data_IF_870209268977
#
_entry.id   IF_870209268977
#
_cell.length_a   1.000
_cell.length_b   1.000
_cell.length_c   1.000
_cell.angle_alpha   90.00
_cell.angle_beta   90.00
_cell.angle_gamma   90.00
#
_symmetry.space_group_name_H-M   'P 1'
#
loop_
_entity.id
_entity.type
_entity.pdbx_description
1 polymer ?
#
# COMPACT_ATOMS: atom_id res chain seq x y z
N UNK A 1 2.25 16.07 15.11
CA UNK A 1 1.69 15.10 15.47
C UNK A 1 2.04 13.81 14.76
N UNK A 2 2.11 13.06 16.05
CA UNK A 2 2.94 11.66 15.88
C UNK A 2 2.33 10.77 15.13
N UNK A 3 2.95 9.93 14.17
CA UNK A 3 2.70 9.48 12.83
C UNK A 3 2.46 7.84 13.88
N UNK A 4 1.82 6.75 12.87
CA UNK A 4 1.79 5.62 13.76
C UNK A 4 3.30 4.99 13.61
N UNK A 5 3.23 5.15 12.66
CA UNK A 5 4.61 4.76 12.13
C UNK A 5 5.83 5.35 11.71
N UNK A 6 6.65 5.78 12.82
CA UNK A 6 8.16 6.68 12.80
C UNK A 6 9.52 5.53 12.39
N UNK A 7 10.04 5.53 11.38
CA UNK A 7 11.36 5.18 11.39
C UNK A 7 12.59 5.68 10.67
N UNK A 8 13.00 5.86 11.58
CA UNK A 8 14.32 7.26 11.07
C UNK A 8 15.37 6.70 11.49
N UNK A 9 16.26 7.14 10.43
CA UNK A 9 17.86 6.35 9.57
C UNK A 9 18.14 4.85 9.68
N UNK A 10 17.43 4.68 9.36
CA UNK A 10 17.46 2.74 9.72
C UNK A 10 18.47 2.43 8.96
N UNK A 11 19.63 1.54 9.48
CA UNK A 11 20.42 0.32 8.61
C UNK A 11 20.56 -0.87 9.05
N UNK A 12 20.78 -1.58 8.32
CA UNK A 12 20.79 -2.65 8.78
C UNK A 12 22.00 -3.85 7.62
N UNK A 13 22.97 -4.08 8.18
CA UNK A 13 23.74 -5.02 7.55
C UNK A 13 23.80 -6.48 7.46
N UNK A 14 23.75 -7.61 7.23
CA UNK A 14 24.12 -8.37 7.60
C UNK A 14 25.11 -9.18 6.63
N UNK A 15 26.04 -10.09 6.51
CA UNK A 15 27.30 -10.44 6.76
C UNK A 15 28.04 -9.31 5.05
N UNK A 16 28.11 -8.21 5.65
CA UNK A 16 28.87 -7.26 4.68
C UNK A 16 27.75 -6.83 3.88
N UNK A 17 26.77 -7.04 3.85
CA UNK A 17 25.50 -6.76 2.45
C UNK A 17 24.61 -5.92 3.46
N UNK A 18 24.48 -4.56 3.06
CA UNK A 18 23.67 -3.86 3.54
C UNK A 18 21.99 -3.79 3.12
N UNK A 19 21.36 -4.64 3.75
CA UNK A 19 19.61 -4.63 3.25
C UNK A 19 18.85 -3.49 3.47
N UNK A 20 18.92 -2.47 4.45
CA UNK A 20 19.11 -1.29 4.67
C UNK A 20 19.29 -0.06 5.05
N UNK A 21 19.50 0.94 4.26
CA UNK A 21 20.80 1.40 4.09
C UNK A 21 20.12 3.43 4.14
N UNK A 22 20.50 3.69 5.37
CA UNK A 22 19.96 5.13 6.20
C UNK A 22 18.34 5.48 5.70
N UNK A 23 17.16 4.33 5.27
CA UNK A 23 15.87 4.31 5.46
C UNK A 23 14.91 5.21 6.27
N UNK A 24 14.31 5.40 6.05
CA UNK A 24 13.16 7.00 6.82
C UNK A 24 12.31 6.27 6.30
N UNK A 25 10.91 6.19 6.96
CA UNK A 25 9.54 5.51 6.96
C UNK A 25 8.87 6.29 7.73
N UNK A 26 7.80 7.01 7.31
CA UNK A 26 6.61 8.07 7.75
C UNK A 26 4.65 7.64 7.71
N UNK A 27 4.62 7.02 8.75
CA UNK A 27 3.18 6.06 8.38
C UNK A 27 2.11 7.23 9.16
N UNK A 28 1.31 8.01 8.53
CA UNK A 28 0.19 8.26 9.22
C UNK A 28 -0.79 7.65 10.17
N UNK A 29 -1.29 8.53 10.88
CA UNK A 29 -2.39 7.57 11.15
C UNK A 29 -3.70 7.75 10.63
N UNK A 30 -4.52 6.54 10.61
CA UNK A 30 -5.70 6.52 9.94
C UNK A 30 -5.72 6.19 8.46
N UNK A 31 -4.35 6.02 7.82
CA UNK A 31 -4.34 6.19 6.35
C UNK A 31 -3.70 4.26 6.08
N UNK A 32 -4.20 4.59 4.70
CA UNK A 32 -3.40 3.28 4.24
C UNK A 32 -2.51 3.36 3.08
N UNK A 33 -1.05 2.47 3.52
CA UNK A 33 -0.36 3.35 3.30
C UNK A 33 0.99 2.02 2.27
N UNK A 34 0.89 2.26 1.05
CA UNK A 34 1.56 1.16 0.18
C UNK A 34 2.82 1.36 0.18
N UNK A 35 3.37 0.21 0.54
CA UNK A 35 4.76 0.32 0.37
C UNK A 35 4.90 -0.98 -0.72
N UNK A 36 5.98 -0.19 -1.77
CA UNK A 36 6.02 -0.51 -3.11
C UNK A 36 7.38 -0.70 -3.33
N UNK A 37 7.76 -2.10 -4.16
CA UNK A 37 9.55 -2.29 -4.85
C UNK A 37 9.52 -3.62 -4.99
N UNK A 38 10.38 -3.75 -5.95
CA UNK A 38 10.77 -4.98 -6.62
C UNK A 38 11.07 -6.10 -5.30
N UNK A 39 10.73 -7.39 -6.19
CA UNK A 39 11.47 -8.35 -5.08
C UNK A 39 12.87 -8.02 -5.14
N UNK A 40 13.52 -8.44 -3.36
CA UNK A 40 14.91 -8.14 -3.01
C UNK A 40 15.21 -6.72 -2.72
N UNK A 41 14.09 -5.39 -2.94
CA UNK A 41 14.03 -3.99 -2.52
C UNK A 41 14.46 -4.10 -1.30
N UNK A 42 13.92 -4.97 -0.28
CA UNK A 42 14.35 -5.08 1.17
C UNK A 42 13.39 -4.95 2.53
N UNK A 43 11.84 -4.86 1.61
CA UNK A 43 10.37 -4.98 1.65
C UNK A 43 10.26 -6.03 3.36
N UNK A 44 10.48 -6.85 3.03
CA UNK A 44 9.89 -7.83 3.93
C UNK A 44 10.89 -8.13 5.21
N UNK A 45 12.72 -7.31 4.77
CA UNK A 45 13.32 -6.78 6.19
C UNK A 45 13.01 -5.58 6.73
N UNK A 46 12.84 -4.74 6.19
CA UNK A 46 12.13 -3.67 6.42
C UNK A 46 10.81 -3.81 7.47
N UNK A 47 9.96 -4.83 6.87
CA UNK A 47 8.81 -5.06 7.95
C UNK A 47 9.13 -6.02 8.65
N UNK A 48 10.19 -6.52 9.11
CA UNK A 48 10.49 -7.38 10.26
C UNK A 48 11.02 -6.58 11.54
N UNK A 49 11.84 -5.25 11.30
CA UNK A 49 12.13 -4.41 11.75
C UNK A 49 11.17 -3.43 12.14
N UNK A 50 10.00 -3.25 11.76
CA UNK A 50 8.62 -2.54 12.43
C UNK A 50 8.14 -3.35 12.61
N UNK A 51 8.08 -4.53 12.86
CA UNK A 51 7.55 -5.39 14.17
C UNK A 51 8.55 -5.85 15.18
N UNK A 52 9.84 -5.49 15.46
CA UNK A 52 10.52 -5.71 16.47
C UNK A 52 11.05 -7.04 16.56
N UNK A 53 11.00 -7.60 15.38
CA UNK A 53 11.88 -8.99 15.31
C UNK A 53 13.32 -8.84 14.59
N UNK A 54 13.67 -8.03 13.67
CA UNK A 54 15.07 -7.54 13.85
C UNK A 54 15.33 -6.02 14.56
N UNK A 55 16.50 -6.25 15.09
CA UNK A 55 17.34 -4.52 15.43
C UNK A 55 17.79 -4.00 14.42
N UNK A 56 17.59 -2.97 14.32
CA UNK A 56 18.85 -2.08 13.80
C UNK A 56 19.70 -1.66 14.00
N UNK A 57 20.90 -1.59 12.98
CA UNK A 57 22.40 -1.38 13.36
C UNK A 57 22.38 0.52 14.15
N UNK A 58 21.46 0.98 13.12
CA UNK A 58 21.63 2.20 13.45
C UNK A 58 19.73 2.57 13.28
N UNK A 59 19.54 4.04 13.84
CA UNK A 59 18.24 4.40 13.80
C UNK A 59 17.37 4.43 14.80
N UNK A 60 16.32 4.52 14.61
CA UNK A 60 14.86 4.25 15.77
C UNK A 60 13.80 3.92 15.13
N UNK A 61 12.85 2.94 16.02
CA UNK A 61 11.71 2.76 15.01
C UNK A 61 10.64 2.77 16.20
N UNK A 62 9.77 4.05 16.03
CA UNK A 62 8.43 4.15 16.81
C UNK A 62 7.02 3.33 16.35
N UNK A 63 6.26 2.71 17.33
CA UNK A 63 5.14 2.64 16.73
C UNK A 63 4.23 3.29 17.99
N UNK A 64 3.29 3.92 17.20
CA UNK A 64 2.47 4.94 17.72
C UNK A 64 3.29 5.76 19.60
N UNK A 65 4.04 6.22 18.86
CA UNK A 65 5.09 6.95 19.67
C UNK A 65 6.09 5.93 20.74
N UNK A 66 6.29 4.75 21.01
CA UNK A 66 6.94 3.81 21.41
C UNK A 66 7.80 2.80 20.74
N UNK A 67 9.24 2.81 21.66
CA UNK A 67 9.89 1.59 20.71
C UNK A 67 9.85 0.45 20.39
N UNK A 68 9.63 -0.53 19.33
CA UNK A 68 8.76 -1.48 18.86
C UNK A 68 9.94 -2.64 19.58
N UNK A 69 11.19 -2.42 19.77
CA UNK A 69 12.17 -3.64 19.66
C UNK A 69 11.66 -3.92 21.17
N UNK A 70 11.67 -5.34 21.62
CA UNK A 70 11.22 -5.88 23.21
C UNK A 70 10.36 -5.45 23.72
N UNK A 71 9.17 -4.37 23.08
CA UNK A 71 8.17 -4.01 23.76
C UNK A 71 6.97 -4.66 23.33
N UNK A 72 6.23 -5.28 24.58
CA UNK A 72 5.10 -5.86 24.51
C UNK A 72 4.12 -5.20 24.55
N UNK A 73 3.96 -3.41 24.95
CA UNK A 73 3.53 -2.97 24.73
C UNK A 73 3.20 -2.15 23.26
N UNK A 74 4.05 -2.04 22.76
CA UNK A 74 4.31 -1.39 21.23
C UNK A 74 3.28 -2.75 20.13
N UNK A 75 3.59 -3.65 20.52
CA UNK A 75 3.49 -5.16 19.91
C UNK A 75 1.87 -5.22 19.76
N UNK A 76 1.57 -4.77 21.09
CA UNK A 76 -0.18 -5.19 21.12
C UNK A 76 -0.70 -4.31 20.35
N UNK A 77 -0.05 -3.43 19.84
CA UNK A 77 -1.26 -2.52 18.81
C UNK A 77 -1.09 -2.93 17.57
N UNK A 78 -0.29 -3.68 16.89
CA UNK A 78 -0.58 -4.32 15.87
C UNK A 78 -0.49 -5.58 15.68
N UNK A 79 -1.24 -6.16 14.44
CA UNK A 79 -1.05 -7.86 13.84
C UNK A 79 -0.29 -7.58 12.71
N UNK A 80 0.21 -8.48 12.64
CA UNK A 80 1.27 -8.67 11.42
C UNK A 80 1.15 -10.00 10.72
N UNK A 81 0.66 -9.57 9.68
CA UNK A 81 0.56 -10.91 8.64
C UNK A 81 1.76 -11.18 7.45
N UNK A 82 2.84 -12.04 7.75
CA UNK A 82 4.04 -12.13 6.75
C UNK A 82 3.60 -13.10 5.70
N UNK A 83 4.33 -12.86 4.48
CA UNK A 83 4.01 -13.13 3.19
C UNK A 83 4.32 -14.81 3.66
N UNK A 84 5.26 -15.58 4.01
CA UNK A 84 5.14 -16.77 4.89
C UNK A 84 4.41 -16.79 5.83
N UNK A 85 3.12 -17.43 6.19
CA UNK A 85 2.22 -17.63 6.98
C UNK A 85 3.26 -19.10 8.09
N UNK A 86 3.01 -18.36 8.99
CA UNK A 86 3.32 -19.54 10.43
C UNK A 86 2.19 -19.89 11.45
N UNK A 87 2.10 -20.88 11.67
CA UNK A 87 1.41 -21.94 12.89
C UNK A 87 1.42 -22.31 13.63
N UNK A 88 1.14 -22.85 14.46
CA UNK A 88 1.48 -23.64 15.46
C UNK A 88 0.88 -25.34 14.67
N UNK A 89 2.01 -25.85 15.01
CA UNK A 89 2.36 -27.33 14.14
C UNK A 89 0.57 -28.12 13.93
N UNK A 90 -0.45 -27.96 14.92
CA UNK A 90 -1.28 -28.65 14.96
C UNK A 90 -2.58 -28.14 15.18
N UNK A 91 -2.68 -26.83 15.28
CA UNK A 91 -3.29 -25.72 15.54
C UNK A 91 -4.44 -25.71 14.68
N UNK A 92 -5.76 -25.77 14.90
CA UNK A 92 -6.80 -24.94 14.17
C UNK A 92 -7.25 -23.70 14.51
N UNK A 93 -8.13 -23.66 13.55
CA UNK A 93 -8.46 -22.15 13.37
C UNK A 93 -9.04 -21.52 14.96
N UNK A 94 -9.63 -22.83 15.85
CA UNK A 94 -9.85 -22.00 17.08
C UNK A 94 -8.98 -22.11 17.81
N UNK A 95 -7.95 -22.87 17.91
CA UNK A 95 -6.88 -22.94 18.79
C UNK A 95 -6.09 -21.63 18.64
N UNK A 96 -6.04 -21.29 17.28
CA UNK A 96 -5.49 -20.05 17.24
C UNK A 96 -6.44 -18.69 17.64
N UNK A 97 -7.27 -18.61 17.47
CA UNK A 97 -8.39 -18.07 17.93
C UNK A 97 -8.20 -17.87 19.77
N UNK A 98 -8.20 -18.74 20.60
CA UNK A 98 -7.60 -18.72 22.01
C UNK A 98 -6.33 -18.01 22.08
N UNK A 99 -5.90 -18.43 21.35
CA UNK A 99 -3.95 -17.68 21.42
C UNK A 99 -4.18 -15.98 20.95
N UNK A 100 -5.04 -15.76 19.70
CA UNK A 100 -5.20 -14.14 20.02
C UNK A 100 -5.79 -13.37 20.43
N UNK A 101 -6.60 -14.42 21.70
CA UNK A 101 -7.40 -13.78 22.57
C UNK A 101 -6.95 -13.50 24.05
N UNK A 102 -5.69 -14.40 24.32
CA UNK A 102 -4.86 -14.28 25.32
C UNK A 102 -3.73 -13.14 25.37
N UNK A 103 -3.50 -12.74 23.75
CA UNK A 103 -2.53 -11.70 23.67
C UNK A 103 -3.02 -10.34 23.53
N UNK A 104 -4.00 -10.52 23.14
CA UNK A 104 -4.78 -9.09 22.43
C UNK A 104 -6.20 -9.43 23.30
N UNK A 105 -6.14 -8.26 24.12
CA UNK A 105 -6.95 -7.91 25.35
C UNK A 105 -8.51 -6.99 24.46
N UNK A 106 -8.32 -6.64 23.56
CA UNK A 106 -10.01 -6.04 22.89
C UNK A 106 -10.21 -6.91 21.83
N UNK A 107 -9.97 -8.66 21.52
CA UNK A 107 -10.20 -9.38 20.69
C UNK A 107 -12.02 -9.36 20.91
N UNK A 108 -12.23 -9.03 19.60
CA UNK A 108 -13.64 -9.19 19.55
C UNK A 108 -14.07 -10.63 19.29
N UNK A 109 -14.52 -11.44 20.39
CA UNK A 109 -15.31 -12.90 19.54
C UNK A 109 -16.63 -12.74 19.08
N UNK A 110 -17.41 -11.87 19.01
CA UNK A 110 -18.81 -11.68 18.54
C UNK A 110 -18.16 -11.67 16.73
N UNK A 111 -17.42 -10.39 16.55
CA UNK A 111 -16.96 -10.01 15.72
C UNK A 111 -16.71 -11.39 14.67
N UNK A 112 -15.64 -12.18 15.45
CA UNK A 112 -15.30 -13.42 14.92
C UNK A 112 -16.17 -14.33 14.78
N UNK A 113 -16.98 -14.48 15.45
CA UNK A 113 -18.48 -15.49 14.62
C UNK A 113 -19.25 -14.96 13.90
N UNK A 114 -19.54 -13.76 13.86
CA UNK A 114 -20.20 -12.89 12.43
C UNK A 114 -19.32 -13.32 11.21
N UNK A 115 -17.58 -12.89 11.02
CA UNK A 115 -17.04 -12.77 9.64
C UNK A 115 -16.76 -14.39 9.47
N UNK A 116 -17.72 -15.32 10.30
CA UNK A 116 -17.10 -17.03 10.23
C UNK A 116 -18.34 -17.12 8.21
N UNK A 117 -19.36 -16.39 8.52
CA UNK A 117 -20.35 -16.13 6.89
C UNK A 117 -19.73 -15.87 6.04
N UNK A 118 -18.33 -15.18 6.02
CA UNK A 118 -17.36 -14.86 4.99
C UNK A 118 -16.50 -16.00 4.69
N UNK A 119 -16.58 -16.72 5.10
CA UNK A 119 -15.47 -17.91 5.47
C UNK A 119 -15.70 -18.80 5.57
N UNK A 120 -16.83 -19.26 4.64
CA UNK A 120 -18.03 -20.66 4.56
C UNK A 120 -16.96 -21.92 3.92
N UNK A 121 -15.80 -22.02 3.39
CA UNK A 121 -15.01 -22.81 3.07
C UNK A 121 -14.20 -23.54 3.93
N UNK A 122 -14.08 -22.40 4.87
CA UNK A 122 -12.86 -22.89 6.24
C UNK A 122 -13.63 -23.46 7.49
N UNK A 123 -13.15 -24.78 6.87
CA UNK A 123 -13.48 -25.95 8.61
C UNK A 123 -12.41 -25.51 9.60
N UNK A 124 -13.04 -24.78 10.77
CA UNK A 124 -12.40 -24.44 11.88
C UNK A 124 -11.70 -25.19 12.84
N UNK A 125 -12.11 -26.15 12.53
CA UNK A 125 -11.61 -27.74 13.51
C UNK A 125 -10.74 -28.00 12.55
N UNK A 126 -10.12 -28.29 11.54
CA UNK A 126 -9.52 -28.67 10.34
C UNK A 126 -7.92 -28.55 11.20
N UNK A 127 -6.47 -28.61 10.68
CA UNK A 127 -5.35 -28.10 11.00
C UNK A 127 -5.15 -27.30 9.71
N UNK A 128 -4.87 -26.07 10.34
CA UNK A 128 -4.63 -24.53 9.28
C UNK A 128 -3.35 -25.15 8.29
N UNK A 129 -2.45 -25.88 8.51
CA UNK A 129 -1.43 -26.68 7.69
C UNK A 129 -1.84 -27.26 6.50
N UNK A 130 -3.30 -27.95 6.58
CA UNK A 130 -3.70 -28.77 5.51
C UNK A 130 -4.92 -27.80 4.64
N UNK A 131 -4.83 -26.81 4.85
CA UNK A 131 -5.50 -25.83 4.39
C UNK A 131 -4.99 -25.30 3.06
N UNK A 132 -5.84 -24.82 2.12
CA UNK A 132 -4.91 -24.45 0.76
C UNK A 132 -4.03 -23.00 1.58
N UNK A 133 -3.15 -21.99 0.72
CA UNK A 133 -2.46 -21.19 0.75
C UNK A 133 -3.14 -19.77 0.95
N UNK A 134 -4.31 -19.85 0.09
CA UNK A 134 -5.19 -19.04 0.44
C UNK A 134 -6.44 -19.13 1.25
N UNK A 135 -6.48 -20.41 1.43
CA UNK A 135 -7.20 -20.46 2.78
C UNK A 135 -6.47 -20.17 4.34
N UNK A 136 -5.35 -20.51 4.18
CA UNK A 136 -4.64 -19.96 5.49
C UNK A 136 -4.54 -18.20 5.77
N UNK A 137 -4.69 -17.56 4.42
CA UNK A 137 -4.49 -16.04 4.11
C UNK A 137 -5.87 -15.67 5.14
N UNK A 138 -6.50 -16.40 4.74
CA UNK A 138 -7.91 -15.81 4.74
C UNK A 138 -8.08 -15.93 6.69
N UNK A 139 -7.38 -17.25 7.36
CA UNK A 139 -7.33 -17.66 8.78
C UNK A 139 -6.44 -16.85 9.37
N UNK A 140 -6.00 -16.03 8.55
CA UNK A 140 -4.65 -14.93 8.75
C UNK A 140 -5.98 -13.46 8.94
N UNK A 141 -6.26 -13.05 8.15
CA UNK A 141 -6.88 -11.97 8.17
C UNK A 141 -7.95 -12.03 8.94
N UNK A 142 -8.97 -13.26 9.13
CA UNK A 142 -9.37 -13.24 10.20
C UNK A 142 -9.74 -13.05 11.44
N UNK A 143 -8.51 -13.30 11.98
CA UNK A 143 -7.96 -13.27 13.19
C UNK A 143 -7.63 -11.96 13.74
N UNK A 144 -6.62 -11.72 12.85
CA UNK A 144 -6.24 -10.47 12.76
C UNK A 144 -7.34 -8.86 12.92
N UNK A 145 -7.89 -9.41 12.23
CA UNK A 145 -9.40 -8.44 12.10
C UNK A 145 -9.71 -8.03 12.93
N UNK A 146 -10.12 -9.27 14.12
CA UNK A 146 -11.24 -9.64 15.15
C UNK A 146 -9.93 -9.24 16.45
N UNK A 147 -8.83 -9.16 16.13
CA UNK A 147 -7.55 -8.60 17.36
C UNK A 147 -7.95 -7.40 17.53
N UNK A 148 -8.71 -6.71 16.78
CA UNK A 148 -8.93 -5.01 16.99
C UNK A 148 -8.23 -3.98 16.95
N UNK A 149 -6.72 -4.24 15.95
CA UNK A 149 -5.69 -3.88 16.30
C UNK A 149 -5.80 -1.84 15.83
N UNK A 150 -4.73 -1.59 16.30
CA UNK A 150 -4.55 0.26 15.97
C UNK A 150 -4.05 0.24 14.93
N UNK A 151 -2.96 -0.81 14.15
CA UNK A 151 -2.28 -0.96 12.95
C UNK A 151 -1.89 -2.77 12.39
N UNK A 152 -1.77 -2.61 11.04
CA UNK A 152 -2.21 -4.01 10.53
C UNK A 152 -0.95 -3.40 9.31
N UNK A 153 -0.05 -4.62 9.73
CA UNK A 153 1.01 -5.04 8.45
C UNK A 153 0.78 -5.96 8.18
N UNK A 154 0.87 -5.85 6.51
CA UNK A 154 0.53 -7.00 5.95
C UNK A 154 1.42 -7.10 4.60
N UNK A 155 2.19 -8.24 4.58
CA UNK A 155 3.64 -8.68 3.81
C UNK A 155 2.85 -9.14 2.59
N UNK A 156 2.85 -8.48 1.11
CA UNK A 156 2.47 -9.29 0.34
C UNK A 156 1.23 -10.01 0.73
N UNK A 157 0.10 -9.70 0.80
CA UNK A 157 -1.28 -9.86 1.61
C UNK A 157 -2.11 -10.98 0.47
N UNK A 158 -1.98 -9.88 -0.94
CA UNK A 158 -2.75 -10.66 -2.22
C UNK A 158 -1.89 -11.72 -3.04
N UNK A 159 -0.79 -12.16 -2.38
CA UNK A 159 -0.02 -13.31 -3.39
C UNK A 159 -0.71 -14.25 -3.27
N UNK A 160 -0.84 -15.35 -4.04
CA UNK A 160 -1.59 -16.65 -3.90
C UNK A 160 -3.05 -17.19 -3.72
N UNK A 161 -3.75 -15.59 -3.69
CA UNK A 161 -5.13 -15.09 -3.75
C UNK A 161 -6.00 -15.28 -4.95
N UNK A 162 -7.02 -15.99 -5.94
CA UNK A 162 -7.64 -15.53 -6.58
C UNK A 162 -8.28 -14.22 -6.54
N UNK A 163 -9.18 -14.21 -7.62
CA UNK A 163 -9.93 -12.83 -7.75
C UNK A 163 -10.89 -12.58 -6.94
N UNK A 164 -11.78 -13.88 -6.67
CA UNK A 164 -12.81 -13.68 -5.31
C UNK A 164 -12.14 -13.19 -3.75
N UNK A 165 -11.13 -14.05 -3.66
CA UNK A 165 -10.35 -13.96 -2.22
C UNK A 165 -10.03 -12.38 -2.05
N UNK A 166 -9.14 -12.19 -3.11
CA UNK A 166 -8.63 -10.79 -3.04
C UNK A 166 -9.96 -9.84 -3.21
N UNK A 167 -10.89 -9.77 -3.63
CA UNK A 167 -11.99 -8.81 -3.11
C UNK A 167 -12.68 -9.17 -2.13
N UNK A 168 -12.90 -9.98 -2.07
CA UNK A 168 -13.09 -9.85 -0.26
C UNK A 168 -12.41 -9.25 0.45
N UNK A 169 -10.81 -9.86 0.82
CA UNK A 169 -9.94 -8.97 1.71
C UNK A 169 -9.93 -7.65 1.83
N UNK A 170 -9.48 -7.25 0.01
CA UNK A 170 -9.71 -5.68 0.22
C UNK A 170 -10.73 -5.15 0.75
N UNK A 171 -12.40 -5.80 0.26
CA UNK A 171 -13.56 -4.91 0.97
C UNK A 171 -13.57 -5.21 3.05
N UNK A 172 -12.66 -6.04 3.62
CA UNK A 172 -12.85 -5.98 4.91
C UNK A 172 -11.43 -5.10 5.37
N UNK A 173 -10.78 -5.02 4.91
CA UNK A 173 -9.57 -3.71 4.90
C UNK A 173 -9.91 -2.58 4.85
N UNK A 174 -10.56 -2.34 3.76
CA UNK A 174 -11.45 -0.58 3.48
C UNK A 174 -12.10 -0.24 4.34
N UNK A 175 -13.36 -1.56 5.02
CA UNK A 175 -14.06 -1.63 5.92
C UNK A 175 -13.68 -0.85 7.49
N UNK A 176 -12.48 -2.01 7.57
CA UNK A 176 -12.10 -1.41 9.03
C UNK A 176 -11.72 -0.35 9.24
N UNK A 177 -10.51 -0.06 7.97
CA UNK A 177 -9.54 1.45 7.39
C UNK A 177 -10.39 2.82 7.83
N UNK A 178 -11.98 2.63 7.58
CA UNK A 178 -12.95 3.32 7.58
C UNK A 178 -14.09 3.67 8.94
N UNK A 179 -14.26 2.60 9.00
CA UNK A 179 -14.87 2.32 10.56
C UNK A 179 -14.20 2.44 11.55
N UNK A 180 -13.25 2.28 11.55
CA UNK A 180 -12.33 1.83 12.66
C UNK A 180 -11.00 3.14 12.69
N UNK A 181 -10.41 3.73 11.62
CA UNK A 181 -9.60 4.43 11.37
C UNK A 181 -7.93 3.51 11.46
N UNK A 182 -8.62 2.22 11.17
CA UNK A 182 -7.18 1.44 11.78
C UNK A 182 -6.06 2.09 10.74
N UNK A 183 -5.19 2.04 11.23
CA UNK A 183 -3.57 2.27 10.42
C UNK A 183 -3.81 0.81 9.60
N UNK A 184 -3.33 1.07 7.99
CA UNK A 184 -2.63 -0.07 7.49
C UNK A 184 -1.66 0.16 6.74
N UNK A 185 -0.36 -0.75 6.68
CA UNK A 185 0.63 -0.79 5.69
C UNK A 185 0.46 -1.88 5.20
N UNK A 186 0.96 -1.94 3.47
CA UNK A 186 0.59 -2.91 2.34
C UNK A 186 1.69 -2.98 1.91
N UNK A 187 2.62 -4.29 2.01
CA UNK A 187 3.65 -4.49 1.34
C UNK A 187 3.00 -4.76 -0.55
N UNK A 188 3.49 -4.38 -1.43
CA UNK A 188 3.33 -5.28 -2.89
C UNK A 188 4.65 -4.95 -3.89
N UNK A 189 4.88 -6.19 -4.43
CA UNK A 189 5.62 -5.70 -5.96
C UNK A 189 4.39 -5.03 -6.81
N UNK A 190 3.43 -5.15 -6.78
CA UNK A 190 3.22 -4.58 -7.94
C UNK A 190 2.07 -3.63 -7.55
N UNK A 191 2.60 -1.84 -8.03
CA UNK A 191 1.83 -0.82 -8.00
C UNK A 191 0.08 -0.85 -7.74
N UNK A 192 0.05 -1.67 -9.30
CA UNK A 192 -1.53 -1.42 -9.59
C UNK A 192 -2.56 -2.24 -8.56
N UNK A 193 -1.82 -3.30 -7.76
CA UNK A 193 -3.26 -4.06 -7.22
C UNK A 193 -3.52 -2.64 -5.70
N UNK A 194 -2.53 -1.89 -5.73
CA UNK A 194 -2.40 -0.29 -4.42
C UNK A 194 -2.90 0.39 -5.07
N UNK A 195 -3.46 0.86 -6.13
CA UNK A 195 -3.80 2.07 -6.89
C UNK A 195 -4.82 2.63 -6.48
N UNK A 196 -5.70 1.72 -5.91
CA UNK A 196 -7.06 2.49 -6.03
C UNK A 196 -7.45 2.15 -4.19
N UNK A 197 -6.73 1.94 -3.63
CA UNK A 197 -6.73 1.91 -1.47
C UNK A 197 -5.72 2.83 -0.97
N UNK A 198 -5.04 2.90 -1.62
CA UNK A 198 -3.44 3.56 -1.00
C UNK A 198 -3.87 5.09 -0.45
N UNK A 199 -3.66 5.55 0.22
CA UNK A 199 -3.37 6.95 0.76
C UNK A 199 -2.28 7.78 0.53
N UNK A 200 -1.39 6.98 0.72
CA UNK A 200 -0.09 7.19 0.88
C UNK A 200 0.79 6.05 -0.26
N UNK A 201 1.85 6.14 -0.96
CA UNK A 201 3.03 5.74 -1.10
C UNK A 201 4.32 5.50 -0.98
N UNK A 202 5.10 4.68 -0.42
CA UNK A 202 6.40 4.55 -0.94
C UNK A 202 7.00 3.64 -1.34
N UNK A 203 7.96 4.53 -2.00
CA UNK A 203 8.98 2.99 -3.30
C UNK A 203 9.95 2.80 -2.72
N UNK A 204 10.28 1.71 -2.47
CA UNK A 204 11.42 1.11 -1.85
C UNK A 204 12.42 0.31 -3.06
N UNK A 205 13.70 0.95 -2.87
CA UNK A 205 14.76 0.12 -3.85
C UNK A 205 16.42 0.11 -3.30
N UNK A 206 17.06 -1.45 -3.37
CA UNK A 206 18.08 -0.91 -2.55
C UNK A 206 18.23 -0.88 -1.29
N UNK A 207 17.04 -1.31 -0.37
CA UNK A 207 17.30 -0.73 1.02
C UNK A 207 16.93 0.97 1.31
N UNK A 208 16.09 1.38 0.04
CA UNK A 208 15.82 2.67 1.00
C UNK A 208 14.90 3.10 0.54
N UNK A 209 14.14 4.17 0.89
CA UNK A 209 12.75 4.36 0.60
C UNK A 209 13.31 6.15 -0.39
N UNK A 210 12.98 5.83 -1.57
CA UNK A 210 13.38 6.60 -2.82
C UNK A 210 12.34 7.82 -3.31
N UNK A 211 10.65 7.46 -2.62
CA UNK A 211 9.62 8.25 -2.96
C UNK A 211 8.60 8.30 -1.89
N UNK A 212 8.44 9.09 -1.42
CA UNK A 212 7.08 8.84 -0.08
C UNK A 212 6.58 10.21 -0.45
N UNK A 213 5.31 9.84 -0.47
CA UNK A 213 4.16 11.34 -0.79
C UNK A 213 2.55 10.69 -0.55
N UNK A 214 1.61 11.52 -0.59
CA UNK A 214 0.28 11.07 -0.05
C UNK A 214 0.04 11.04 -1.92
N UNK A 215 -1.09 10.78 -2.11
CA UNK A 215 -2.20 10.55 -3.28
C UNK A 215 -2.26 11.75 -3.95
N UNK A 216 -2.56 12.44 -2.66
CA UNK A 216 -3.38 13.64 -3.14
C UNK A 216 -2.20 14.81 -3.39
N UNK A 217 -0.96 14.54 -3.31
CA UNK A 217 0.27 15.63 -3.41
C UNK A 217 0.32 14.93 -4.83
N UNK A 218 0.65 13.89 -5.33
CA UNK A 218 0.21 13.42 -6.73
C UNK A 218 -0.75 14.21 -7.43
N UNK A 219 -1.75 13.94 -6.93
CA UNK A 219 -2.78 13.99 -8.32
C UNK A 219 -3.12 15.53 -8.79
N UNK A 220 -2.21 16.69 -8.33
CA UNK A 220 -2.61 17.79 -8.00
C UNK A 220 -1.36 18.36 -9.37
N UNK A 221 -0.59 17.55 -9.45
CA UNK A 221 0.65 17.93 -10.34
C UNK A 221 0.49 17.43 -11.91
N UNK A 222 0.05 16.98 -12.19
CA UNK A 222 -0.35 16.16 -13.39
C UNK A 222 -1.82 16.01 -13.95
N UNK A 223 -2.32 16.34 -15.30
CA UNK A 223 -3.52 16.04 -15.68
C UNK A 223 -3.70 15.08 -16.62
N UNK A 224 -4.73 14.09 -16.72
CA UNK A 224 -4.83 13.97 -18.09
C UNK A 224 -5.99 14.13 -19.05
N UNK A 225 -6.12 14.68 -20.09
CA UNK A 225 -7.12 15.27 -20.78
C UNK A 225 -7.36 14.74 -21.87
N UNK A 226 -8.85 14.74 -22.37
CA UNK A 226 -9.35 13.59 -23.56
C UNK A 226 -9.63 15.20 -24.15
N UNK A 227 -9.37 15.82 -25.32
CA UNK A 227 -9.83 17.16 -25.96
C UNK A 227 -9.66 16.11 -27.63
N UNK A 228 -10.70 16.88 -28.41
CA UNK A 228 -11.50 16.33 -29.94
C UNK A 228 -11.34 18.03 -30.35
N UNK A 229 -10.07 18.55 -31.44
CA UNK A 229 -10.41 19.67 -32.06
C UNK A 229 -10.80 19.70 -33.74
N UNK A 230 -11.81 20.72 -34.44
CA UNK A 230 -12.24 20.39 -35.66
C UNK A 230 -10.87 20.61 -36.67
N UNK A 231 -9.76 21.34 -36.68
CA UNK A 231 -8.82 21.30 -37.18
C UNK A 231 -7.37 21.15 -37.17
N UNK A 232 -7.20 20.33 -35.93
CA UNK A 232 -6.54 19.87 -35.50
C UNK A 232 -6.04 20.60 -34.36
N UNK A 233 -4.85 20.40 -33.53
CA UNK A 233 -3.84 20.62 -32.32
C UNK A 233 -3.66 22.21 -32.46
N UNK A 234 -4.12 23.37 -32.13
CA UNK A 234 -4.49 24.49 -31.66
C UNK A 234 -2.99 25.11 -31.72
N UNK A 235 -2.59 26.33 -31.81
CA UNK A 235 -1.81 26.89 -30.79
C UNK A 235 -1.98 27.53 -29.52
N UNK A 236 -0.82 26.43 -28.62
CA UNK A 236 -1.30 26.30 -26.62
C UNK A 236 -0.47 27.47 -26.56
N UNK A 237 -0.94 27.90 -25.28
CA UNK A 237 1.01 28.95 -24.21
C UNK A 237 2.09 28.21 -24.18
N UNK A 238 2.56 29.28 -23.97
CA UNK A 238 3.92 28.72 -24.17
C UNK A 238 4.28 28.20 -22.34
N UNK A 239 3.44 28.00 -21.90
CA UNK A 239 3.71 27.85 -20.20
C UNK A 239 2.66 26.25 -20.28
N UNK A 240 2.03 26.17 -21.40
CA UNK A 240 1.01 25.02 -21.13
C UNK A 240 1.98 23.56 -21.47
N UNK A 241 1.98 23.04 -20.85
CA UNK A 241 3.52 21.79 -20.76
C UNK A 241 2.71 20.91 -20.79
N UNK A 242 3.17 20.43 -22.11
CA UNK A 242 2.12 18.87 -22.78
C UNK A 242 3.46 17.28 -22.35
N UNK A 243 3.21 16.65 -21.23
CA UNK A 243 4.61 15.73 -21.16
C UNK A 243 4.44 14.55 -21.99
N UNK A 244 2.60 14.30 -22.44
CA UNK A 244 3.32 13.07 -23.42
C UNK A 244 1.64 13.68 -23.97
N UNK A 245 1.63 12.80 -25.39
CA UNK A 245 0.22 13.19 -26.31
C UNK A 245 0.18 12.04 -27.06
N UNK A 246 -1.02 11.63 -27.41
CA UNK A 246 -0.87 10.68 -27.71
C UNK A 246 -2.72 10.98 -28.86
N UNK A 247 -3.13 10.08 -29.77
CA UNK A 247 -4.35 10.42 -30.88
C UNK A 247 -4.90 9.43 -31.09
N UNK A 248 -5.97 9.53 -31.72
CA UNK A 248 -6.71 8.52 -32.47
C UNK A 248 -7.84 9.24 -33.52
N UNK A 249 -7.07 9.46 -34.26
CA UNK A 249 -7.88 10.50 -35.59
C UNK A 249 -7.92 12.27 -35.06
N UNK A 250 -8.76 12.41 -34.62
CA UNK A 250 -9.14 14.01 -34.21
C UNK A 250 -9.10 13.57 -32.15
N UNK A 251 -9.13 13.18 -31.99
CA UNK A 251 -9.42 12.71 -30.38
C UNK A 251 -7.98 12.79 -29.87
N UNK A 252 -7.08 13.61 -29.14
CA UNK A 252 -6.03 13.66 -28.43
C UNK A 252 -6.20 13.17 -27.20
N UNK A 253 -5.29 12.52 -26.68
CA UNK A 253 -5.49 12.48 -25.16
C UNK A 253 -3.85 13.01 -24.74
N UNK A 254 -4.07 13.82 -23.84
CA UNK A 254 -2.90 14.81 -22.97
C UNK A 254 -2.62 14.26 -22.08
N UNK A 255 -1.47 14.28 -21.69
CA UNK A 255 -0.76 14.11 -20.51
C UNK A 255 -0.14 15.65 -19.95
N UNK A 256 -0.36 16.52 -19.03
CA UNK A 256 -0.42 17.84 -19.30
C UNK A 256 0.20 18.18 -17.52
N UNK A 257 1.51 19.04 -17.74
CA UNK A 257 2.14 19.33 -16.12
C UNK A 257 0.89 20.51 -15.88
N UNK A 258 0.58 20.62 -13.87
CA UNK A 258 -0.45 21.16 -13.46
C UNK A 258 -1.34 20.85 -12.89
N UNK A 259 -2.33 21.38 -12.30
CA UNK A 259 -4.01 21.37 -12.05
C UNK A 259 -4.69 20.80 -13.17
N UNK A 260 -5.46 19.68 -13.34
CA UNK A 260 -6.90 19.65 -14.18
C UNK A 260 -7.76 20.84 -14.63
N UNK A 261 -8.00 21.59 -13.59
CA UNK A 261 -8.90 22.32 -13.83
C UNK A 261 -8.63 23.62 -14.56
N UNK A 262 -7.34 24.19 -14.35
CA UNK A 262 -6.62 24.81 -15.59
C UNK A 262 -6.58 24.72 -16.20
N UNK A 263 -5.76 23.42 -16.57
CA UNK A 263 -5.32 23.14 -18.15
C UNK A 263 -6.99 22.55 -18.64
N UNK A 264 -8.23 22.66 -18.46
CA UNK A 264 -9.10 22.34 -19.06
C UNK A 264 -9.33 24.31 -19.50
N UNK A 265 -9.43 25.10 -18.22
CA UNK A 265 -10.07 26.67 -18.97
C UNK A 265 -8.85 26.45 -20.30
N UNK A 266 -7.63 26.68 -20.27
CA UNK A 266 -6.86 26.65 -21.45
C UNK A 266 -7.05 26.25 -22.21
N UNK A 267 -7.36 24.65 -22.63
CA UNK A 267 -7.90 24.22 -23.64
C UNK A 267 -9.42 24.68 -24.25
N UNK A 268 -10.28 25.13 -23.17
CA UNK A 268 -11.96 25.47 -23.59
C UNK A 268 -11.63 26.61 -24.39
N UNK A 269 -10.77 27.37 -24.03
CA UNK A 269 -11.23 28.57 -24.41
C UNK A 269 -10.41 28.60 -26.24
N UNK A 270 -9.72 27.78 -26.52
CA UNK A 270 -9.22 27.62 -27.96
C UNK A 270 -10.69 26.88 -28.68
N UNK A 271 -11.91 26.37 -28.13
CA UNK A 271 -13.02 26.06 -28.84
C UNK A 271 -13.18 24.66 -29.24
N UNK A 272 -12.64 23.40 -28.43
CA UNK A 272 -13.00 22.30 -28.75
C UNK A 272 -13.86 21.33 -28.94
N UNK A 273 -14.12 20.38 -29.94
CA UNK A 273 -15.22 19.67 -30.09
C UNK A 273 -16.05 18.95 -28.40
N UNK A 274 -14.64 18.22 -27.99
CA UNK A 274 -15.14 17.77 -26.78
C UNK A 274 -13.57 17.76 -26.17
N UNK A 275 -14.00 17.77 -24.85
CA UNK A 275 -13.29 18.27 -23.77
C UNK A 275 -13.59 17.36 -22.28
N UNK A 276 -12.89 16.16 -21.87
CA UNK A 276 -13.27 15.75 -20.55
C UNK A 276 -11.48 15.34 -19.86
N UNK A 277 -11.66 15.57 -18.83
CA UNK A 277 -10.94 15.09 -17.49
C UNK A 277 -10.96 13.53 -17.16
N UNK A 278 -9.62 12.88 -17.67
CA UNK A 278 -9.11 11.47 -17.42
C UNK A 278 -8.84 11.07 -16.29
N UNK A 279 -9.20 10.01 -15.39
CA UNK A 279 -8.44 9.58 -14.06
C UNK A 279 -6.80 9.56 -14.70
N UNK A 280 -5.89 9.39 -14.02
CA UNK A 280 -4.67 9.45 -13.69
C UNK A 280 -4.48 8.26 -13.19
N UNK A 281 -3.83 6.75 -13.50
CA UNK A 281 -3.36 5.74 -13.33
C UNK A 281 -2.00 6.08 -12.41
N UNK A 282 -1.81 5.39 -11.29
CA UNK A 282 -0.61 5.72 -9.89
C UNK A 282 0.85 5.44 -11.04
N UNK A 283 0.72 4.96 -12.04
CA UNK A 283 1.92 4.68 -13.28
C UNK A 283 1.89 5.69 -13.75
N UNK A 284 1.14 6.02 -14.46
CA UNK A 284 1.06 6.93 -15.57
C UNK A 284 1.60 8.88 -13.98
N UNK A 285 1.02 9.14 -13.56
CA UNK A 285 1.33 9.55 -12.00
C UNK A 285 2.68 9.77 -11.80
N UNK A 286 3.24 8.44 -12.31
CA UNK A 286 4.68 8.19 -11.66
C UNK A 286 5.74 8.59 -12.65
N UNK A 287 5.55 7.73 -13.84
CA UNK A 287 6.25 8.31 -14.95
C UNK A 287 5.89 9.60 -15.59
N UNK A 288 5.29 10.67 -15.44
CA UNK A 288 5.05 11.86 -15.81
C UNK A 288 5.57 12.68 -14.86
N UNK A 289 4.73 12.71 -13.55
CA UNK A 289 5.94 13.55 -12.44
C UNK A 289 6.86 13.05 -12.19
N UNK A 290 7.58 12.09 -12.47
CA UNK A 290 9.28 11.72 -11.74
C UNK A 290 10.07 11.93 -13.37
N UNK A 291 9.44 11.81 -13.98
CA UNK A 291 9.69 11.14 -15.42
C UNK A 291 11.13 11.90 -15.68
N UNK A 292 10.94 13.14 -15.03
CA UNK A 292 12.73 13.94 -15.76
C UNK A 292 13.85 13.40 -14.97
N UNK A 293 13.77 12.66 -13.89
CA UNK A 293 15.00 12.16 -13.26
C UNK A 293 15.68 11.14 -12.38
N UNK A 294 14.31 10.19 -12.76
CA UNK A 294 14.60 8.78 -12.74
C UNK A 294 13.98 7.55 -13.60
N UNK A 295 14.57 7.43 -14.57
CA UNK A 295 14.54 6.04 -15.33
C UNK A 295 14.58 5.31 -14.45
N UNK A 296 15.16 5.01 -13.38
CA UNK A 296 15.63 3.58 -12.30
C UNK A 296 13.75 3.69 -11.85
N UNK A 297 13.15 4.71 -11.56
CA UNK A 297 11.25 4.28 -10.98
C UNK A 297 11.01 3.32 -12.33
N UNK A 298 10.75 3.52 -13.64
CA UNK A 298 10.55 2.83 -14.76
C UNK A 298 10.96 1.57 -14.19
N UNK A 299 12.09 1.39 -14.45
CA UNK A 299 12.28 0.00 -14.30
C UNK A 299 12.28 -0.90 -12.81
N UNK A 300 12.28 -0.31 -11.97
CA UNK A 300 11.84 -0.38 -11.01
C UNK A 300 10.06 -1.15 -10.66
N UNK A 301 9.28 -0.08 -11.15
CA UNK A 301 7.93 -0.60 -11.33
C UNK A 301 7.39 -1.32 -12.73
N UNK A 302 7.77 -1.59 -13.59
CA UNK A 302 7.21 -1.84 -14.41
C UNK A 302 8.41 -3.14 -15.35
#
# INVERSE_FOLDING_TARGET
DSGMIQAEHITKTFHGFKALDDMSLHVPKGTIYGLVGPNGAGKSTLIRHLTGIYRPDCGSILIDGLPVYDNPEAKAKFTYIPDDLFYFLQADTLEMKRFYQGIYQNFDTALFNRLQEFFPTIDTRRNIRRLSKGMQKQVAFWLSICAMPELMILDEPMDGLDPVMRRQIWSIILSKASENKTTILISSHNLRELEDVCDHVGIMHKGRIIVERSLSDLQGNVSKIQVAFQEGMPTLPPDFEILHMSNTGRVYTLIVKGNPERAKAILEATHPMLIDILPLTLEEIFIYEMGGKNYEIKDILF
#
